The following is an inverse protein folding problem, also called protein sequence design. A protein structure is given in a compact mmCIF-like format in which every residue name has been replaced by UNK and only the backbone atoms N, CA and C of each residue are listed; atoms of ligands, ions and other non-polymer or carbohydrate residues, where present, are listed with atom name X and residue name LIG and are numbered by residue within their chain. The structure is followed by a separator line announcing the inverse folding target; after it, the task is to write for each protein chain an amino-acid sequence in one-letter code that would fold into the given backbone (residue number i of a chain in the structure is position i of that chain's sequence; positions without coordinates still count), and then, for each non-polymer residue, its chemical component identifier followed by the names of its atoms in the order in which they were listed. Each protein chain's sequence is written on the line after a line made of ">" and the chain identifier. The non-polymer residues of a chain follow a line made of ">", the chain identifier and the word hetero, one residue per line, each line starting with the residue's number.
data_IF_239684632983
#
_entry.id   IF_239684632983
#
_cell.length_a   1.000
_cell.length_b   1.000
_cell.length_c   1.000
_cell.angle_alpha   90.00
_cell.angle_beta   90.00
_cell.angle_gamma   90.00
#
_symmetry.space_group_name_H-M   'P 1'
#
loop_
_entity.id
_entity.type
_entity.pdbx_description
1 polymer ?
#
# COMPACT_ATOMS: atom_id res chain seq x y z
N UNK A 1 -5.90 32.81 -8.10
CA UNK A 1 -7.33 33.33 -7.51
C UNK A 1 -8.37 32.85 -7.20
N UNK A 2 -9.38 32.99 -7.03
CA UNK A 2 -10.34 31.89 -6.25
C UNK A 2 -11.99 32.97 -6.57
N UNK A 3 -12.48 32.97 -7.49
CA UNK A 3 -13.90 33.00 -8.41
C UNK A 3 -14.57 33.25 -6.97
N UNK A 4 -15.72 34.10 -6.46
CA UNK A 4 -16.55 34.69 -5.81
C UNK A 4 -16.04 34.20 -4.13
N UNK A 5 -14.84 34.30 -3.17
CA UNK A 5 -14.47 34.56 -2.44
C UNK A 5 -15.12 35.07 -1.83
N UNK A 6 -15.65 36.40 -1.76
CA UNK A 6 -16.34 37.32 -0.51
C UNK A 6 -17.78 36.25 -0.55
N UNK A 7 -17.59 34.92 -0.94
CA UNK A 7 -19.47 34.80 -0.45
C UNK A 7 -18.74 33.73 0.82
N UNK A 8 -17.18 33.18 1.19
CA UNK A 8 -16.83 32.37 1.81
C UNK A 8 -16.16 33.23 3.17
N UNK A 9 -16.85 34.16 3.36
CA UNK A 9 -16.55 35.24 4.55
C UNK A 9 -17.91 35.48 5.70
N UNK A 10 -17.04 34.88 6.68
CA UNK A 10 -17.95 34.82 8.05
C UNK A 10 -17.85 33.45 8.68
N UNK A 11 -18.41 33.43 10.06
CA UNK A 11 -18.31 31.77 10.47
C UNK A 11 -19.83 30.80 10.49
N UNK A 12 -19.71 29.76 10.26
CA UNK A 12 -20.89 28.66 10.23
C UNK A 12 -21.75 29.07 8.80
N UNK A 13 -21.30 29.72 7.68
CA UNK A 13 -22.09 29.60 6.85
C UNK A 13 -22.29 28.92 5.64
N UNK A 14 -23.64 28.47 5.22
CA UNK A 14 -24.08 27.52 4.33
C UNK A 14 -24.07 28.34 3.31
N UNK A 15 -23.15 27.94 2.16
CA UNK A 15 -22.84 28.51 0.87
C UNK A 15 -23.71 28.29 -0.51
N UNK A 16 -24.05 28.40 -1.32
CA UNK A 16 -24.35 28.13 -2.21
C UNK A 16 -23.57 28.51 -3.39
N UNK A 17 -22.47 27.11 -3.81
CA UNK A 17 -21.49 27.82 -4.82
C UNK A 17 -21.41 26.71 -6.13
N UNK A 18 -21.87 27.34 -6.90
CA UNK A 18 -22.18 26.40 -8.82
C UNK A 18 -20.52 27.19 -9.59
N UNK A 19 -20.09 26.17 -9.94
CA UNK A 19 -18.91 26.12 -11.04
C UNK A 19 -19.95 27.27 -12.29
N UNK A 20 -18.82 28.45 -13.19
CA UNK A 20 -19.30 28.38 -14.05
C UNK A 20 -18.08 28.62 -15.33
N UNK A 21 -18.23 27.52 -15.51
CA UNK A 21 -16.71 26.86 -16.36
C UNK A 21 -17.12 27.80 -18.60
N UNK A 22 -18.34 28.81 -18.69
CA UNK A 22 -18.35 29.93 -19.45
C UNK A 22 -17.65 31.17 -19.08
N UNK A 23 -17.12 31.14 -17.77
CA UNK A 23 -16.68 32.62 -17.70
C UNK A 23 -15.23 32.76 -17.56
N UNK A 24 -14.52 33.20 -18.71
CA UNK A 24 -13.03 33.70 -18.83
C UNK A 24 -12.51 34.53 -17.99
N UNK A 25 -12.78 34.42 -16.65
CA UNK A 25 -11.97 34.93 -15.84
C UNK A 25 -10.45 34.82 -15.48
N UNK A 26 -9.93 35.11 -15.00
CA UNK A 26 -8.60 35.19 -15.02
C UNK A 26 -8.71 34.41 -13.24
N UNK A 27 -9.44 34.12 -12.67
CA UNK A 27 -9.87 33.43 -11.46
C UNK A 27 -10.04 32.18 -12.23
N UNK A 28 -9.74 31.07 -11.18
CA UNK A 28 -9.90 29.99 -10.86
C UNK A 28 -11.12 29.42 -10.37
N UNK A 29 -12.03 28.43 -10.13
CA UNK A 29 -13.36 28.17 -9.72
C UNK A 29 -12.92 26.68 -8.98
N UNK A 30 -13.90 26.44 -7.98
CA UNK A 30 -13.69 25.11 -7.43
C UNK A 30 -14.05 24.19 -8.22
N UNK A 31 -13.17 23.00 -7.36
CA UNK A 31 -13.46 22.06 -8.31
C UNK A 31 -14.42 20.96 -7.50
N UNK A 32 -15.84 20.76 -7.48
CA UNK A 32 -16.99 20.01 -6.99
C UNK A 32 -16.90 18.49 -6.71
N UNK A 33 -15.62 17.81 -7.28
CA UNK A 33 -15.63 16.69 -7.04
C UNK A 33 -14.42 16.41 -5.55
N UNK A 34 -13.85 17.59 -5.28
CA UNK A 34 -13.24 17.45 -3.94
C UNK A 34 -14.57 17.68 -2.45
N UNK A 35 -14.34 16.24 -1.58
CA UNK A 35 -15.00 16.47 -0.44
C UNK A 35 -15.00 17.91 0.69
N UNK A 36 -13.85 18.38 0.57
CA UNK A 36 -12.67 19.44 1.55
C UNK A 36 -12.15 20.28 0.87
N UNK A 37 -11.95 21.71 1.14
CA UNK A 37 -11.18 22.65 1.40
C UNK A 37 -10.42 23.36 1.97
N UNK A 38 -8.98 23.24 1.62
CA UNK A 38 -8.02 24.30 2.56
C UNK A 38 -7.69 25.38 1.62
N UNK A 39 -8.14 26.51 2.70
CA UNK A 39 -7.91 27.99 1.74
C UNK A 39 -6.37 28.40 2.73
N UNK A 40 -5.47 28.91 1.63
CA UNK A 40 -4.19 29.29 2.35
C UNK A 40 -4.33 31.02 1.79
N UNK A 41 -4.10 31.88 2.97
CA UNK A 41 -4.17 33.25 2.66
C UNK A 41 -2.74 33.69 3.13
N UNK A 42 -2.05 35.09 2.36
CA UNK A 42 -0.65 35.28 2.85
C UNK A 42 -0.89 36.89 2.88
N UNK A 43 -2.22 37.59 2.74
CA UNK A 43 -2.39 38.90 2.51
C UNK A 43 -2.08 39.24 1.34
N UNK A 44 -1.76 38.43 0.55
CA UNK A 44 -1.75 39.39 -1.13
C UNK A 44 -2.31 38.88 -2.32
N UNK A 45 -2.90 39.68 -2.77
CA UNK A 45 -4.13 39.58 -3.75
C UNK A 45 -2.96 39.78 -5.71
N UNK A 46 -3.49 37.98 -6.35
CA UNK A 46 -2.94 38.20 -7.31
C UNK A 46 -1.92 37.06 -7.39
N UNK A 47 -1.14 37.01 -6.64
CA UNK A 47 0.20 36.33 -6.38
C UNK A 47 -0.14 34.44 -6.40
N UNK A 48 0.51 33.83 -7.04
CA UNK A 48 0.77 32.23 -6.68
C UNK A 48 1.22 31.91 -5.57
N UNK A 49 1.13 30.80 -5.00
CA UNK A 49 1.89 30.28 -4.62
C UNK A 49 1.40 29.67 -2.59
N UNK A 50 0.84 30.57 -2.25
CA UNK A 50 0.42 30.58 -0.80
C UNK A 50 0.31 29.58 -0.05
N UNK A 51 -0.56 28.67 -0.62
CA UNK A 51 -0.52 26.90 -0.56
C UNK A 51 0.41 26.52 -0.62
N UNK A 52 1.44 26.66 -0.92
CA UNK A 52 2.85 25.90 -1.23
C UNK A 52 3.39 25.35 0.49
N UNK A 53 3.92 26.19 1.08
CA UNK A 53 3.98 26.24 2.21
C UNK A 53 3.17 25.94 3.15
N UNK A 54 1.92 25.87 3.43
CA UNK A 54 0.97 25.20 3.85
C UNK A 54 0.97 23.91 3.90
N UNK A 55 0.87 23.40 2.56
CA UNK A 55 1.16 22.27 1.93
C UNK A 55 1.99 21.50 2.31
N UNK A 56 3.26 22.28 2.29
CA UNK A 56 4.22 21.54 2.31
C UNK A 56 4.32 21.12 4.43
N UNK A 57 4.07 22.19 4.99
CA UNK A 57 3.49 21.93 6.52
C UNK A 57 3.69 20.91 6.98
N UNK A 58 2.03 20.27 6.50
CA UNK A 58 1.08 19.87 6.22
C UNK A 58 1.05 18.44 6.64
N UNK A 59 1.67 18.23 4.94
CA UNK A 59 2.44 16.94 4.72
C UNK A 59 3.37 16.18 5.78
N UNK A 60 4.47 17.39 6.46
CA UNK A 60 5.39 17.30 7.29
C UNK A 60 4.94 16.25 7.94
N UNK A 61 3.72 17.52 8.76
CA UNK A 61 2.89 17.01 9.92
C UNK A 61 2.64 15.72 10.14
N UNK A 62 1.69 15.55 9.15
CA UNK A 62 1.47 14.47 8.92
C UNK A 62 2.57 13.04 8.60
N UNK A 63 3.42 12.97 8.03
CA UNK A 63 4.63 12.03 8.07
C UNK A 63 5.12 11.71 9.49
N UNK A 64 4.96 12.49 10.54
CA UNK A 64 5.47 13.17 11.94
C UNK A 64 4.74 12.37 12.85
N UNK A 65 3.44 13.04 13.26
CA UNK A 65 2.29 12.46 14.31
C UNK A 65 1.68 11.43 14.36
N UNK A 66 1.90 10.08 13.55
CA UNK A 66 1.40 9.25 14.03
C UNK A 66 2.39 8.16 14.04
N UNK A 67 1.78 6.91 15.52
CA UNK A 67 2.41 6.10 15.46
C UNK A 67 3.21 4.98 14.95
N UNK A 68 2.16 4.91 13.24
CA UNK A 68 3.17 4.66 12.32
C UNK A 68 3.24 5.93 11.23
N UNK A 69 4.32 6.02 10.97
CA UNK A 69 4.71 6.78 9.72
C UNK A 69 3.59 6.76 8.65
N UNK A 70 2.91 7.18 8.29
CA UNK A 70 1.97 7.47 6.82
C UNK A 70 2.75 8.13 5.78
N UNK A 71 3.11 6.97 5.06
CA UNK A 71 3.51 7.23 3.75
C UNK A 71 2.84 7.99 3.05
N UNK A 72 3.98 9.35 2.42
CA UNK A 72 3.29 10.77 1.29
C UNK A 72 4.15 10.27 -0.01
N UNK A 73 3.14 10.21 -0.75
CA UNK A 73 3.45 9.85 -2.27
C UNK A 73 3.35 11.25 -3.14
N UNK A 74 4.09 11.67 -4.09
CA UNK A 74 4.12 13.26 -4.84
C UNK A 74 3.79 12.38 -6.32
N UNK A 75 2.83 12.03 -6.93
CA UNK A 75 2.19 11.91 -8.18
C UNK A 75 2.79 13.39 -9.00
N UNK A 76 3.45 13.51 -10.14
CA UNK A 76 3.48 14.58 -10.90
C UNK A 76 3.34 14.02 -12.54
N UNK A 77 2.19 14.64 -12.70
CA UNK A 77 1.47 14.45 -13.99
C UNK A 77 1.18 15.90 -14.89
N UNK A 78 2.12 15.46 -16.22
CA UNK A 78 2.41 16.67 -16.43
C UNK A 78 3.37 18.07 -15.76
N UNK A 79 3.18 19.51 -16.58
CA UNK A 79 3.97 20.15 -14.84
C UNK A 79 4.66 21.65 -15.93
N UNK A 80 4.49 22.66 -14.97
CA UNK A 80 5.15 23.61 -15.84
C UNK A 80 6.97 23.73 -14.81
N UNK A 81 7.97 24.68 -15.46
CA UNK A 81 8.74 24.95 -14.75
C UNK A 81 8.57 25.32 -12.95
N UNK A 82 7.60 25.72 -12.74
CA UNK A 82 7.38 26.33 -11.52
C UNK A 82 7.59 24.71 -10.38
N UNK A 83 6.64 23.33 -11.06
CA UNK A 83 6.88 22.00 -11.07
C UNK A 83 8.45 21.62 -10.33
N UNK A 84 8.98 21.41 -11.49
CA UNK A 84 10.36 21.23 -11.59
C UNK A 84 10.85 21.87 -10.17
N UNK A 85 10.90 22.92 -9.92
CA UNK A 85 11.59 24.07 -8.87
C UNK A 85 10.98 23.40 -7.66
N UNK A 86 9.12 23.06 -7.19
CA UNK A 86 8.57 22.28 -6.12
C UNK A 86 9.59 20.67 -6.07
N UNK A 87 9.28 19.91 -6.85
CA UNK A 87 10.03 18.96 -6.76
C UNK A 87 11.25 18.82 -6.65
N UNK A 88 12.40 19.68 -7.05
CA UNK A 88 13.70 19.64 -6.69
C UNK A 88 13.33 20.28 -5.10
N UNK A 89 13.01 21.07 -4.61
CA UNK A 89 12.38 21.43 -3.55
C UNK A 89 12.65 20.77 -2.43
N UNK A 90 11.74 19.65 -2.70
CA UNK A 90 11.56 18.36 -1.81
C UNK A 90 12.39 17.68 -1.81
N UNK A 91 13.13 17.29 -3.23
CA UNK A 91 14.26 16.12 -2.79
C UNK A 91 15.71 16.77 -1.93
N UNK A 92 15.57 17.68 -2.56
CA UNK A 92 17.13 18.62 -1.97
C UNK A 92 16.91 18.68 -0.59
N UNK A 93 15.88 19.12 0.33
CA UNK A 93 15.49 19.36 1.83
C UNK A 93 15.42 17.53 2.68
N UNK A 94 15.03 16.92 1.44
CA UNK A 94 15.07 15.67 2.70
C UNK A 94 16.19 15.59 2.38
N UNK A 95 16.97 15.70 1.55
CA UNK A 95 18.58 15.18 1.35
C UNK A 95 19.27 15.85 2.62
N UNK A 96 19.35 16.92 2.90
CA UNK A 96 19.45 17.88 4.05
C UNK A 96 19.24 17.49 5.46
N UNK A 97 17.75 17.55 5.80
CA UNK A 97 17.14 17.12 6.52
C UNK A 97 17.27 15.64 7.16
N UNK A 98 17.86 14.58 6.33
CA UNK A 98 18.20 13.52 6.65
C UNK A 98 19.77 13.36 7.23
N UNK A 99 20.31 14.15 6.44
CA UNK A 99 21.73 14.14 6.79
C UNK A 99 22.02 14.77 8.03
N UNK A 100 21.08 15.91 8.59
CA UNK A 100 21.18 16.38 10.24
C UNK A 100 20.26 16.09 11.04
N UNK A 101 18.94 15.43 11.02
CA UNK A 101 18.26 14.84 11.61
C UNK A 101 17.93 13.35 11.21
N UNK A 102 17.90 12.46 12.06
CA UNK A 102 17.91 10.79 11.55
C UNK A 102 16.22 11.03 11.34
N UNK A 103 15.57 11.64 10.37
CA UNK A 103 14.42 11.78 10.10
C UNK A 103 13.60 10.71 9.42
N UNK A 104 12.19 10.27 10.27
CA UNK A 104 12.34 8.87 9.53
C UNK A 104 11.21 9.11 8.13
N UNK A 105 10.88 10.80 7.58
CA UNK A 105 9.77 10.59 6.52
C UNK A 105 10.42 10.68 4.97
N UNK A 106 10.21 10.08 4.39
CA UNK A 106 10.62 10.09 2.79
C UNK A 106 9.60 10.69 2.19
N UNK A 107 8.89 11.60 0.87
CA UNK A 107 8.39 12.23 0.53
C UNK A 107 8.51 11.35 -0.98
N UNK A 108 8.06 10.13 -1.66
CA UNK A 108 8.38 9.08 -2.93
C UNK A 108 8.17 9.56 -3.86
N UNK A 109 8.89 10.28 -5.04
CA UNK A 109 8.33 11.15 -6.44
C UNK A 109 7.96 9.74 -7.52
N UNK A 110 7.02 10.36 -8.07
CA UNK A 110 6.62 9.00 -8.65
C UNK A 110 6.08 10.02 -10.22
N UNK A 111 6.93 9.83 -11.22
CA UNK A 111 6.78 10.59 -12.50
C UNK A 111 6.39 9.92 -13.59
N UNK A 112 5.05 10.75 -14.01
CA UNK A 112 4.10 9.79 -15.43
C UNK A 112 5.09 10.30 -16.70
N UNK A 113 5.95 9.72 -16.90
CA UNK A 113 6.80 9.81 -18.64
C UNK A 113 5.56 9.55 -19.73
N UNK A 114 5.37 10.48 -20.71
CA UNK A 114 4.61 10.99 -21.91
C UNK A 114 3.64 12.11 -20.84
N UNK A 115 3.25 11.82 -19.81
CA UNK A 115 2.48 12.97 -19.76
C UNK A 115 2.48 14.73 -19.75
N UNK A 116 3.73 14.61 -20.32
CA UNK A 116 3.73 15.96 -20.94
C UNK A 116 4.81 16.96 -20.01
N UNK A 117 5.46 18.19 -20.92
CA UNK A 117 6.07 19.23 -20.36
C UNK A 117 7.08 19.34 -19.42
N UNK A 118 7.01 18.99 -17.84
CA UNK A 118 7.87 19.09 -16.80
C UNK A 118 7.99 17.94 -16.78
N UNK A 119 7.33 16.80 -16.76
CA UNK A 119 7.17 15.18 -16.21
C UNK A 119 7.79 14.10 -17.13
N UNK A 120 7.89 14.94 -18.63
CA UNK A 120 8.66 14.40 -19.34
C UNK A 120 10.20 14.75 -19.24
N UNK A 121 10.25 16.13 -19.01
CA UNK A 121 12.07 16.54 -19.02
C UNK A 121 12.36 15.74 -17.48
N UNK A 122 11.73 15.37 -16.59
CA UNK A 122 12.21 14.65 -15.42
C UNK A 122 12.22 13.47 -15.55
N UNK A 123 11.79 12.60 -16.32
CA UNK A 123 11.35 10.56 -16.75
C UNK A 123 12.83 11.35 -17.91
N UNK A 124 12.88 12.20 -18.64
CA UNK A 124 14.22 12.01 -20.06
C UNK A 124 15.60 12.25 -19.12
N UNK A 125 15.39 13.69 -17.83
CA UNK A 125 16.68 13.87 -17.08
C UNK A 125 17.17 12.06 -16.27
N UNK A 126 16.17 11.26 -16.14
CA UNK A 126 16.22 10.43 -14.73
C UNK A 126 16.97 9.44 -15.76
N UNK A 127 15.84 9.28 -16.70
CA UNK A 127 16.96 8.10 -17.99
C UNK A 127 18.00 7.91 -18.78
N UNK A 128 18.41 9.68 -18.93
CA UNK A 128 19.65 10.21 -19.59
C UNK A 128 20.80 10.43 -18.46
N UNK A 129 20.67 10.50 -17.47
CA UNK A 129 21.82 10.83 -16.15
C UNK A 129 22.53 9.12 -16.15
N UNK A 130 24.09 9.58 -16.08
CA UNK A 130 25.18 8.03 -15.95
C UNK A 130 24.93 8.10 -14.29
N UNK A 131 25.78 7.01 -14.13
CA UNK A 131 25.75 6.09 -12.79
C UNK A 131 26.90 7.13 -11.70
N UNK A 132 27.48 7.96 -12.79
CA UNK A 132 28.67 9.48 -12.01
C UNK A 132 27.73 10.46 -12.18
N UNK A 133 26.54 10.05 -11.76
CA UNK A 133 25.22 11.21 -11.65
C UNK A 133 25.23 12.60 -12.48
N UNK A 134 25.83 12.18 -13.56
CA UNK A 134 26.34 13.98 -14.63
C UNK A 134 25.67 13.25 -15.87
N UNK A 135 25.68 14.27 -17.13
CA UNK A 135 25.05 14.16 -18.22
C UNK A 135 26.31 13.96 -19.38
N UNK A 136 25.84 14.30 -19.87
CA UNK A 136 26.83 13.95 -21.44
C UNK A 136 27.14 15.63 -21.77
N UNK A 137 28.10 15.99 -22.27
CA UNK A 137 28.00 17.15 -22.82
C UNK A 137 26.25 17.07 -24.28
N UNK A 138 26.80 16.68 -25.05
CA UNK A 138 25.47 16.25 -25.84
C UNK A 138 23.90 16.22 -25.56
N UNK A 139 23.83 15.66 -24.48
CA UNK A 139 22.67 15.67 -23.58
C UNK A 139 21.95 16.69 -23.00
N UNK A 140 23.25 17.28 -22.57
CA UNK A 140 23.19 18.57 -21.52
C UNK A 140 22.63 20.13 -22.46
N UNK A 141 23.44 19.93 -23.84
CA UNK A 141 22.74 21.04 -24.69
C UNK A 141 21.72 20.65 -25.55
N UNK A 142 20.86 19.06 -25.76
CA UNK A 142 19.75 18.99 -25.61
C UNK A 142 18.79 19.27 -24.61
N UNK A 143 18.90 18.76 -23.41
CA UNK A 143 18.33 19.55 -22.55
C UNK A 143 17.96 20.30 -22.31
N UNK A 144 18.97 21.77 -22.40
CA UNK A 144 18.79 23.07 -22.64
C UNK A 144 17.72 23.44 -23.45
N UNK A 145 17.97 22.94 -25.21
CA UNK A 145 17.09 23.39 -26.01
C UNK A 145 15.96 23.27 -25.64
N UNK A 146 15.54 21.74 -25.35
CA UNK A 146 14.35 21.28 -24.99
C UNK A 146 12.99 22.14 -23.75
N UNK A 147 14.44 22.74 -22.33
CA UNK A 147 13.85 23.85 -21.20
C UNK A 147 13.64 24.65 -22.07
N UNK A 148 14.35 25.90 -23.26
CA UNK A 148 13.81 26.46 -23.94
C UNK A 148 12.81 26.27 -24.42
N UNK A 149 12.74 25.71 -25.33
CA UNK A 149 11.35 25.30 -26.03
C UNK A 149 10.13 25.11 -25.00
N UNK A 150 10.28 24.17 -24.40
CA UNK A 150 9.46 23.65 -23.30
C UNK A 150 8.56 24.93 -22.50
N UNK A 151 9.31 26.03 -22.05
CA UNK A 151 8.80 26.98 -20.94
C UNK A 151 8.88 28.16 -21.69
N UNK A 152 9.75 28.61 -22.85
CA UNK A 152 10.15 29.93 -23.49
C UNK A 152 10.77 30.77 -22.56
N UNK A 153 12.19 29.97 -22.28
CA UNK A 153 12.88 30.66 -20.79
C UNK A 153 14.23 30.82 -21.79
N UNK A 154 14.91 31.97 -21.33
CA UNK A 154 16.27 32.84 -21.44
C UNK A 154 17.47 31.65 -21.19
N UNK A 155 18.28 32.17 -21.71
CA UNK A 155 19.93 30.89 -21.50
C UNK A 155 19.95 31.03 -19.85
N UNK A 156 19.72 31.92 -19.25
CA UNK A 156 19.68 32.09 -17.61
C UNK A 156 18.79 31.16 -16.91
N UNK A 157 17.45 31.22 -17.35
CA UNK A 157 16.42 30.49 -16.29
C UNK A 157 16.59 28.90 -17.14
N UNK A 158 16.85 28.53 -18.40
CA UNK A 158 16.82 27.09 -18.52
C UNK A 158 18.14 26.75 -17.87
N UNK A 159 19.61 27.15 -18.13
CA UNK A 159 20.47 26.65 -16.91
C UNK A 159 20.25 26.56 -15.89
N UNK A 160 19.54 27.45 -14.94
CA UNK A 160 18.90 27.22 -13.71
C UNK A 160 17.54 26.08 -14.00
N UNK A 161 17.10 25.77 -14.89
CA UNK A 161 16.02 24.69 -14.82
C UNK A 161 16.75 23.36 -14.73
N UNK A 162 17.50 23.03 -15.66
CA UNK A 162 18.53 22.37 -16.25
C UNK A 162 19.34 21.87 -15.03
N UNK A 163 19.89 22.71 -14.15
CA UNK A 163 20.31 22.32 -13.06
C UNK A 163 19.42 21.57 -11.91
N UNK A 164 18.55 21.89 -11.61
CA UNK A 164 17.10 21.16 -10.97
C UNK A 164 16.90 19.96 -11.22
N UNK A 165 16.96 20.43 -12.92
CA UNK A 165 16.38 18.41 -13.32
C UNK A 165 17.59 17.70 -12.99
N UNK A 166 18.77 18.32 -13.14
CA UNK A 166 19.81 17.40 -12.71
C UNK A 166 19.95 16.49 -11.70
N UNK A 167 19.82 17.97 -10.14
CA UNK A 167 20.16 17.98 -9.20
C UNK A 167 19.00 16.45 -8.75
N UNK A 168 17.63 16.55 -9.57
CA UNK A 168 16.66 15.58 -9.16
C UNK A 168 17.40 14.16 -9.38
N UNK A 169 17.60 14.22 -10.66
CA UNK A 169 17.86 13.17 -11.33
C UNK A 169 18.79 12.05 -10.46
N UNK A 170 20.12 12.79 -9.72
CA UNK A 170 21.00 12.13 -9.51
C UNK A 170 20.30 11.06 -8.27
N UNK A 171 19.03 11.55 -7.30
CA UNK A 171 18.80 10.90 -6.09
C UNK A 171 17.44 9.79 -6.36
N UNK A 172 18.13 8.91 -7.40
CA UNK A 172 17.85 7.86 -8.04
C UNK A 172 16.49 7.03 -7.17
N UNK A 173 17.07 7.02 -5.87
CA UNK A 173 15.87 6.28 -5.02
C UNK A 173 14.75 7.06 -4.64
N UNK A 174 14.82 8.25 -4.95
CA UNK A 174 13.48 9.30 -4.44
C UNK A 174 12.33 9.09 -5.70
N UNK A 175 12.93 8.88 -6.65
CA UNK A 175 12.13 9.57 -8.03
C UNK A 175 11.67 7.96 -8.93
N UNK A 176 10.56 7.79 -8.97
CA UNK A 176 10.02 6.44 -9.74
C UNK A 176 9.75 6.93 -11.14
N UNK A 177 9.69 6.32 -12.16
CA UNK A 177 9.62 7.09 -13.40
C UNK A 177 8.29 6.09 -14.02
N UNK A 178 7.73 6.29 -14.29
CA UNK A 178 6.54 5.41 -15.02
C UNK A 178 5.95 5.83 -16.19
N UNK A 179 5.72 4.80 -17.16
CA UNK A 179 5.60 5.48 -18.47
C UNK A 179 3.89 4.67 -18.57
N UNK A 180 3.21 5.52 -18.59
CA UNK A 180 1.83 5.53 -18.68
C UNK A 180 1.48 4.75 -20.76
N UNK A 181 1.30 3.21 -19.90
CA UNK A 181 0.29 2.35 -21.50
C UNK A 181 1.30 1.36 -22.01
N UNK A 182 2.45 1.54 -21.80
CA UNK A 182 3.73 0.77 -22.37
C UNK A 182 3.61 -0.86 -21.08
N UNK A 183 3.34 -0.76 -19.49
CA UNK A 183 3.16 -1.58 -18.82
C UNK A 183 1.70 -2.23 -18.62
N UNK A 184 1.05 -3.28 -17.99
CA UNK A 184 0.30 -3.99 -17.85
C UNK A 184 -0.08 -3.49 -16.75
N UNK A 185 0.25 -3.10 -16.22
CA UNK A 185 0.55 -2.15 -14.74
C UNK A 185 -0.12 -0.99 -14.58
N UNK A 186 -1.19 -0.59 -13.82
CA UNK A 186 -1.91 0.75 -13.46
C UNK A 186 -1.35 1.39 -12.46
N UNK A 187 -1.57 2.82 -12.82
CA UNK A 187 -0.54 3.64 -11.92
C UNK A 187 -1.00 3.68 -10.47
N UNK A 188 -1.65 2.83 -10.08
CA UNK A 188 -1.30 2.49 -8.79
C UNK A 188 -0.48 1.74 -7.96
N UNK A 189 0.01 0.62 -9.04
CA UNK A 189 1.08 -0.43 -8.76
C UNK A 189 1.93 0.56 -8.89
N UNK A 190 2.24 1.61 -9.96
CA UNK A 190 3.64 2.14 -9.58
C UNK A 190 3.76 3.28 -8.26
N UNK A 191 2.45 3.72 -7.79
CA UNK A 191 2.73 4.13 -6.42
C UNK A 191 2.76 3.50 -5.78
N UNK A 192 2.22 2.51 -5.53
CA UNK A 192 2.20 1.41 -4.48
C UNK A 192 3.94 0.52 -4.46
N UNK A 193 4.50 0.41 -5.50
CA UNK A 193 5.79 -0.38 -5.35
C UNK A 193 6.79 0.81 -5.49
N UNK A 194 6.73 2.30 -5.94
CA UNK A 194 7.50 3.48 -5.52
C UNK A 194 7.62 3.26 -4.00
N UNK A 195 6.80 3.39 -2.98
CA UNK A 195 6.46 3.31 -1.83
C UNK A 195 7.15 1.96 -0.94
N UNK A 196 6.86 0.70 -1.75
CA UNK A 196 7.63 -0.15 -1.32
C UNK A 196 9.22 -0.45 -1.36
N UNK A 197 9.28 -0.19 -2.45
CA UNK A 197 10.95 0.43 -2.97
C UNK A 197 11.52 1.14 -1.84
N UNK A 198 10.80 2.17 -1.94
CA UNK A 198 11.70 3.17 -1.60
C UNK A 198 11.89 3.52 0.11
N UNK A 199 10.99 2.78 0.86
CA UNK A 199 11.10 2.70 2.31
C UNK A 199 11.99 1.60 2.41
N UNK A 200 13.56 1.80 2.87
CA UNK A 200 14.25 0.49 3.55
C UNK A 200 13.88 -0.57 4.30
N UNK A 201 13.01 -1.09 4.06
CA UNK A 201 11.96 -1.91 4.81
C UNK A 201 12.38 -3.13 4.55
N UNK A 202 12.30 -3.74 5.74
CA UNK A 202 12.73 -5.08 5.38
C UNK A 202 11.38 -5.86 4.84
N UNK A 203 11.25 -7.25 4.45
CA UNK A 203 10.65 -8.06 3.77
C UNK A 203 9.42 -8.23 4.66
N UNK A 204 9.40 -8.56 5.69
CA UNK A 204 7.79 -9.04 6.86
C UNK A 204 7.07 -7.61 6.52
N UNK A 205 8.00 -6.22 6.98
CA UNK A 205 7.56 -5.08 6.82
C UNK A 205 6.41 -4.49 5.74
N UNK A 206 7.12 -4.79 4.50
CA UNK A 206 6.64 -4.62 3.13
C UNK A 206 5.77 -5.34 3.14
N UNK A 207 5.73 -6.72 3.52
CA UNK A 207 4.49 -7.30 3.50
C UNK A 207 3.57 -7.32 3.69
N UNK A 208 3.76 -6.81 5.14
CA UNK A 208 2.59 -6.09 6.03
C UNK A 208 1.92 -4.64 5.43
N UNK A 209 2.66 -3.98 4.73
CA UNK A 209 2.10 -2.57 4.04
C UNK A 209 1.17 -3.49 2.75
N UNK A 210 1.76 -4.03 2.03
CA UNK A 210 0.93 -4.88 1.22
C UNK A 210 -0.26 -5.85 1.38
N UNK A 211 0.23 -5.93 2.83
CA UNK A 211 -1.51 -6.44 3.42
C UNK A 211 -2.83 -5.15 3.53
N UNK A 212 -1.87 -4.27 4.05
CA UNK A 212 -2.86 -3.26 4.40
C UNK A 212 -3.18 -2.80 3.62
N UNK A 213 -2.47 -3.04 2.34
CA UNK A 213 -3.20 -1.92 1.01
C UNK A 213 -4.07 -3.28 0.20
N UNK A 214 -4.32 -4.43 0.75
CA UNK A 214 -5.15 -4.93 -0.09
C UNK A 214 -4.20 -5.52 -1.17
N UNK A 215 -3.13 -5.60 -1.35
CA UNK A 215 -2.78 -5.58 -3.17
C UNK A 215 -1.25 -7.05 -3.04
N UNK A 216 -2.15 -8.00 -2.97
CA UNK A 216 -1.36 -9.46 -3.25
C UNK A 216 -0.64 -9.48 -4.32
N UNK A 217 -1.40 -9.03 -5.81
CA UNK A 217 -0.53 -8.63 -7.13
C UNK A 217 1.12 -8.21 -6.76
N UNK A 218 1.35 -6.98 -5.50
CA UNK A 218 2.17 -6.36 -5.72
C UNK A 218 3.59 -7.09 -4.46
N UNK A 219 2.85 -7.89 -3.67
CA UNK A 219 3.24 -8.92 -2.56
C UNK A 219 4.25 -10.06 -3.66
N UNK A 220 3.23 -10.62 -5.09
CA UNK A 220 3.57 -11.59 -5.73
C UNK A 220 5.11 -10.63 -6.50
N UNK A 221 5.02 -9.95 -7.47
CA UNK A 221 5.97 -9.52 -8.26
C UNK A 221 7.24 -8.76 -7.47
N UNK A 222 6.90 -8.18 -5.99
CA UNK A 222 8.06 -7.71 -5.82
C UNK A 222 8.78 -8.10 -4.79
N UNK A 223 7.34 -8.43 -3.52
CA UNK A 223 8.43 -9.28 -2.18
C UNK A 223 8.18 -10.51 -2.17
N UNK A 224 7.75 -11.66 -3.21
CA UNK A 224 7.98 -12.80 -3.08
C UNK A 224 8.66 -12.89 -4.38
N UNK A 225 10.05 -12.79 -4.70
CA UNK A 225 10.95 -12.71 -5.59
C UNK A 225 11.91 -13.99 -5.54
N UNK A 226 12.22 -15.10 -6.41
CA UNK A 226 13.22 -15.62 -6.11
C UNK A 226 14.51 -15.33 -5.63
N UNK A 227 14.44 -16.15 -4.45
CA UNK A 227 16.01 -15.96 -3.55
C UNK A 227 15.16 -15.07 -1.99
N UNK A 228 14.64 -14.83 -1.85
CA UNK A 228 14.06 -13.89 -0.74
C UNK A 228 13.83 -15.27 0.54
N UNK A 229 14.68 -15.72 1.19
CA UNK A 229 13.98 -16.52 2.74
C UNK A 229 13.47 -16.10 3.52
N UNK A 230 12.21 -16.53 3.71
CA UNK A 230 11.23 -16.33 4.99
C UNK A 230 11.24 -17.26 6.00
N UNK A 231 11.06 -16.06 7.16
CA UNK A 231 10.89 -17.29 8.58
C UNK A 231 9.96 -17.88 8.55
N UNK A 232 9.08 -18.59 8.95
CA UNK A 232 8.69 -19.36 9.30
C UNK A 232 6.82 -18.47 9.89
N UNK A 233 7.83 -17.62 11.14
CA UNK A 233 6.71 -17.39 11.96
C UNK A 233 6.36 -15.72 11.64
N UNK A 234 7.22 -15.58 10.47
CA UNK A 234 6.60 -13.67 9.58
C UNK A 234 5.56 -14.38 8.79
N UNK A 235 5.85 -15.25 8.14
CA UNK A 235 4.90 -16.30 7.24
C UNK A 235 3.40 -16.27 7.91
N UNK A 236 3.40 -16.93 9.25
CA UNK A 236 2.72 -17.37 10.10
C UNK A 236 1.83 -16.05 10.63
N UNK A 237 2.64 -14.85 10.91
CA UNK A 237 2.08 -13.75 11.22
C UNK A 237 1.25 -13.07 10.28
N UNK A 238 1.81 -13.17 8.99
CA UNK A 238 1.14 -12.60 8.00
C UNK A 238 -0.35 -13.58 7.25
N UNK A 239 -0.12 -14.41 7.52
CA UNK A 239 -1.66 -15.32 7.37
C UNK A 239 -2.45 -15.24 8.18
N UNK A 240 -2.32 -14.30 9.96
CA UNK A 240 -3.11 -14.85 10.92
C UNK A 240 -3.87 -13.44 10.53
N UNK A 241 -3.00 -12.37 9.89
CA UNK A 241 -3.69 -10.89 9.80
C UNK A 241 -4.07 -11.15 8.09
N UNK A 242 -3.92 -11.95 7.00
CA UNK A 242 -4.94 -12.21 6.02
C UNK A 242 -6.06 -12.72 6.17
N UNK A 243 -6.22 -13.75 7.58
CA UNK A 243 -7.37 -14.56 7.59
C UNK A 243 -8.03 -13.40 8.18
N UNK A 244 -7.72 -12.53 9.76
CA UNK A 244 -8.13 -11.94 10.19
C UNK A 244 -9.32 -10.65 9.33
N UNK A 245 -8.56 -10.10 8.27
CA UNK A 245 -8.94 -8.82 7.86
C UNK A 245 -9.32 -9.60 6.00
N UNK A 246 -10.14 -10.99 5.93
CA UNK A 246 -10.71 -11.57 5.04
C UNK A 246 -9.68 -11.40 3.51
N UNK A 247 -8.40 -11.75 2.96
CA UNK A 247 -7.89 -11.65 2.27
C UNK A 247 -7.22 -12.42 1.71
N UNK A 248 -8.41 -13.16 0.68
CA UNK A 248 -8.32 -14.37 0.71
C UNK A 248 -6.99 -14.75 -0.81
N UNK A 249 -6.67 -13.69 -1.54
CA UNK A 249 -5.56 -13.69 -2.36
C UNK A 249 -3.90 -13.83 -1.88
N UNK A 250 -4.25 -13.18 -0.58
CA UNK A 250 -3.01 -13.06 0.28
C UNK A 250 -2.99 -14.49 0.81
N UNK A 251 -4.28 -14.92 1.42
CA UNK A 251 -4.00 -16.54 1.64
C UNK A 251 -3.49 -17.58 0.86
N UNK A 252 -4.00 -17.60 -0.72
CA UNK A 252 -3.59 -18.09 -1.62
C UNK A 252 -2.19 -18.02 -1.76
N UNK A 253 -1.28 -16.78 -1.63
CA UNK A 253 -0.21 -16.19 -2.02
C UNK A 253 0.92 -17.07 -0.93
N UNK A 254 0.20 -16.98 0.39
CA UNK A 254 1.27 -17.79 1.54
C UNK A 254 1.51 -18.61 1.38
N UNK A 255 0.25 -19.75 1.20
CA UNK A 255 0.18 -21.41 0.84
C UNK A 255 1.01 -21.53 -0.47
N UNK A 256 0.98 -20.79 -1.38
CA UNK A 256 1.32 -20.91 -2.37
C UNK A 256 3.69 -20.95 -2.15
N UNK A 257 4.12 -20.11 -1.12
CA UNK A 257 5.08 -19.67 -0.75
C UNK A 257 5.49 -20.34 0.49
N UNK A 258 4.74 -21.75 0.93
CA UNK A 258 5.30 -22.20 1.92
C UNK A 258 4.86 -22.24 3.17
N UNK A 259 3.79 -21.81 3.74
CA UNK A 259 3.22 -21.75 4.64
C UNK A 259 2.27 -23.06 4.58
N UNK A 260 2.18 -24.03 5.31
CA UNK A 260 1.75 -25.36 5.75
C UNK A 260 0.46 -24.96 6.87
N UNK A 261 -0.87 -25.18 6.45
CA UNK A 261 -1.76 -25.13 7.29
C UNK A 261 -1.91 -26.14 8.29
N UNK A 262 -1.21 -27.60 8.23
CA UNK A 262 -0.98 -28.08 9.20
C UNK A 262 -0.46 -28.10 10.19
N UNK A 263 0.92 -26.72 9.95
CA UNK A 263 2.10 -26.70 11.03
C UNK A 263 1.19 -25.36 11.19
N UNK A 264 0.45 -24.05 10.98
CA UNK A 264 -0.11 -23.15 10.89
C UNK A 264 -0.83 -22.63 12.16
N UNK A 265 -2.11 -24.17 12.04
CA UNK A 265 -3.43 -24.33 12.42
C UNK A 265 -3.02 -24.44 14.10
N UNK A 266 -2.19 -23.96 15.32
CA UNK A 266 -2.86 -24.61 16.47
C UNK A 266 -3.88 -23.85 16.76
N UNK A 267 -4.00 -24.72 18.42
CA UNK A 267 -5.18 -24.55 19.53
C UNK A 267 -5.08 -23.05 19.54
N UNK A 268 -4.29 -22.09 19.60
CA UNK A 268 -4.48 -21.03 20.55
C UNK A 268 -4.67 -19.64 19.35
N UNK A 269 -4.37 -20.38 17.62
CA UNK A 269 -4.18 -19.72 16.51
C UNK A 269 -5.75 -19.68 16.69
N UNK A 270 -6.22 -20.70 16.34
CA UNK A 270 -7.99 -21.21 15.97
C UNK A 270 -9.05 -20.01 17.15
N UNK A 271 -8.09 -20.78 18.26
CA UNK A 271 -9.40 -19.86 19.26
C UNK A 271 -9.16 -18.42 19.12
N UNK A 272 -7.68 -17.45 18.31
CA UNK A 272 -7.99 -16.60 18.49
C UNK A 272 -8.86 -16.03 16.83
N UNK A 273 -8.58 -17.23 15.78
CA UNK A 273 -9.38 -16.23 14.96
C UNK A 273 -10.92 -16.60 15.18
N UNK A 274 -11.30 -17.28 15.88
CA UNK A 274 -12.69 -17.37 16.53
C UNK A 274 -13.38 -16.57 17.18
N UNK A 275 -12.18 -15.90 18.02
CA UNK A 275 -12.48 -14.54 19.02
C UNK A 275 -12.47 -13.13 17.88
N UNK A 276 -12.56 -12.89 17.35
CA UNK A 276 -11.89 -11.99 16.45
C UNK A 276 -13.19 -11.33 16.19
N UNK A 277 -13.27 -9.75 16.28
CA UNK A 277 -14.28 -9.02 16.15
C UNK A 277 -14.16 -8.47 14.70
N UNK A 278 -13.61 -8.51 14.12
CA UNK A 278 -13.24 -8.02 12.32
C UNK A 278 -13.91 -9.10 11.75
N UNK A 279 -14.06 -10.01 11.74
CA UNK A 279 -15.17 -11.08 11.24
C UNK A 279 -16.68 -10.33 10.74
N UNK A 280 -17.30 -10.98 9.97
CA UNK A 280 -19.07 -10.75 9.91
C UNK A 280 -19.99 -10.85 10.83
N UNK A 281 -20.98 -9.75 10.62
CA UNK A 281 -21.59 -9.27 11.73
C UNK A 281 -22.58 -10.50 12.06
N UNK A 282 -22.53 -11.43 11.19
CA UNK A 282 -23.93 -12.59 11.33
C UNK A 282 -22.55 -14.10 11.62
N UNK A 283 -21.29 -13.81 12.73
CA UNK A 283 -20.83 -14.56 12.87
C UNK A 283 -21.31 -15.69 14.15
N UNK A 284 -20.84 -16.79 14.64
CA UNK A 284 -21.06 -17.83 15.35
C UNK A 284 -21.73 -17.17 17.30
N UNK A 285 -21.47 -16.51 17.18
CA UNK A 285 -20.84 -15.20 18.43
C UNK A 285 -22.44 -15.05 18.69
N UNK A 286 -23.51 -14.16 17.38
CA UNK A 286 -24.84 -13.79 17.20
C UNK A 286 -25.45 -14.49 17.32
N UNK A 287 -25.12 -15.87 16.80
CA UNK A 287 -26.10 -17.38 16.75
C UNK A 287 -25.58 -17.88 18.48
N UNK A 288 -24.49 -17.96 18.95
CA UNK A 288 -24.71 -18.38 20.36
C UNK A 288 -25.43 -17.57 21.62
N UNK A 289 -25.76 -16.31 21.29
CA UNK A 289 -26.32 -15.68 21.86
C UNK A 289 -25.47 -14.82 23.01
N UNK A 290 -24.13 -15.03 23.14
CA UNK A 290 -23.02 -14.81 23.31
C UNK A 290 -23.10 -12.63 23.60
N UNK A 291 -23.78 -11.96 23.53
CA UNK A 291 -24.71 -10.85 23.55
C UNK A 291 -23.35 -9.72 24.44
N UNK A 292 -22.08 -10.79 24.92
CA UNK A 292 -21.57 -9.57 26.02
C UNK A 292 -19.76 -9.54 25.32
N UNK A 293 -19.25 -8.51 24.78
CA UNK A 293 -17.47 -8.76 24.79
C UNK A 293 -16.71 -8.98 25.53
N UNK A 294 -17.29 -9.89 26.93
CA UNK A 294 -16.64 -10.11 27.78
C UNK A 294 -16.31 -11.71 27.62
N UNK A 295 -17.16 -12.22 27.23
CA UNK A 295 -16.79 -13.88 27.13
C UNK A 295 -16.00 -14.44 25.63
N UNK A 296 -14.98 -15.16 26.00
CA UNK A 296 -13.61 -15.49 24.91
C UNK A 296 -14.40 -17.09 24.81
N UNK A 297 -14.83 -16.94 23.65
CA UNK A 297 -15.27 -18.56 23.04
C UNK A 297 -14.10 -19.56 23.46
N UNK A 298 -13.85 -20.06 24.24
CA UNK A 298 -13.29 -21.61 24.12
C UNK A 298 -13.72 -22.36 22.95
N UNK A 299 -12.57 -22.93 22.23
CA UNK A 299 -12.84 -23.99 21.16
C UNK A 299 -14.12 -25.36 21.62
N UNK A 300 -13.73 -25.58 22.79
CA UNK A 300 -14.95 -26.81 24.14
C UNK A 300 -16.19 -26.21 24.10
N UNK A 301 -16.33 -24.69 23.31
CA UNK A 301 -17.75 -24.50 23.46
C UNK A 301 -18.06 -24.53 22.01
N UNK A 302 -17.17 -24.39 21.06
CA UNK A 302 -17.50 -24.15 19.65
C UNK A 302 -17.92 -25.58 19.72
N UNK A 303 -17.14 -27.05 20.02
CA UNK A 303 -17.38 -28.10 19.96
C UNK A 303 -18.29 -28.99 20.45
N UNK A 304 -19.51 -27.99 21.11
CA UNK A 304 -20.81 -28.55 21.92
C UNK A 304 -21.79 -27.97 21.10
N UNK A 305 -21.45 -27.45 19.83
CA UNK A 305 -22.38 -26.59 18.65
C UNK A 305 -22.46 -28.31 17.82
N UNK A 306 -24.04 -28.45 17.54
CA UNK A 306 -24.65 -29.92 16.85
C UNK A 306 -23.75 -29.23 15.64
N UNK A 307 -22.92 -30.70 14.84
CA UNK A 307 -22.36 -30.97 13.70
C UNK A 307 -22.50 -30.26 12.37
N UNK A 308 -24.32 -30.23 12.24
CA UNK A 308 -25.17 -29.45 11.44
C UNK A 308 -24.30 -28.14 10.94
N UNK A 309 -24.23 -27.66 12.30
CA UNK A 309 -23.91 -26.09 12.27
C UNK A 309 -22.22 -25.98 12.02
N UNK A 310 -21.64 -26.94 12.00
CA UNK A 310 -20.03 -26.92 11.60
C UNK A 310 -19.92 -27.26 10.33
N UNK A 311 -20.70 -28.36 9.33
CA UNK A 311 -20.57 -28.68 8.32
C UNK A 311 -20.85 -27.78 7.23
N UNK A 312 -21.82 -26.59 7.76
CA UNK A 312 -22.36 -25.36 6.89
C UNK A 312 -21.08 -24.58 6.17
N UNK A 313 -19.95 -24.74 6.93
CA UNK A 313 -18.65 -24.04 6.93
C UNK A 313 -17.19 -24.56 6.72
N UNK A 314 -17.69 -25.67 5.77
CA UNK A 314 -16.69 -26.31 4.97
C UNK A 314 -15.15 -26.75 5.35
N UNK A 315 -15.41 -26.32 7.05
CA UNK A 315 -13.49 -27.18 7.43
C UNK A 315 -14.19 -28.47 8.73
N UNK A 316 -14.01 -29.52 8.51
CA UNK A 316 -14.11 -30.68 9.07
C UNK A 316 -13.27 -30.65 10.45
N UNK A 317 -13.46 -30.13 11.42
CA UNK A 317 -12.48 -29.91 12.65
C UNK A 317 -12.81 -31.59 13.25
N UNK A 318 -11.89 -32.20 12.83
CA UNK A 318 -11.36 -33.63 13.34
C UNK A 318 -10.82 -33.41 14.44
N UNK A 319 -11.48 -33.27 15.80
CA UNK A 319 -10.86 -32.61 17.17
C UNK A 319 -10.72 -33.73 17.88
N UNK A 320 -9.35 -34.70 17.88
CA UNK A 320 -9.44 -35.91 18.90
C UNK A 320 -9.82 -35.67 20.29
N UNK A 321 -10.90 -36.18 20.63
CA UNK A 321 -11.41 -36.23 22.34
C UNK A 321 -10.43 -37.14 22.89
N UNK A 322 -9.41 -36.30 23.68
CA UNK A 322 -9.44 -37.25 25.23
C UNK A 322 -9.96 -37.63 25.98
N UNK A 323 -11.49 -38.16 25.81
CA UNK A 323 -12.42 -38.51 26.80
C UNK A 323 -13.16 -40.05 26.85
N UNK A 324 -12.42 -40.97 25.75
CA UNK A 324 -12.53 -42.60 26.18
C UNK A 324 -11.42 -43.49 26.98
N UNK A 325 -11.06 -43.42 27.73
CA UNK A 325 -10.11 -43.96 28.68
C UNK A 325 -11.04 -44.80 29.72
N UNK A 326 -12.68 -45.13 29.45
CA UNK A 326 -13.07 -45.61 30.63
C UNK A 326 -14.49 -46.71 29.86
N UNK A 327 -13.98 -47.65 28.96
CA UNK A 327 -14.64 -48.21 28.65
C UNK A 327 -13.61 -49.60 27.83
N UNK A 328 -12.28 -50.03 28.47
CA UNK A 328 -11.74 -50.51 27.74
C UNK A 328 -10.94 -51.73 28.95
N UNK A 329 -12.02 -51.91 30.16
CA UNK A 329 -12.04 -53.06 31.42
C UNK A 329 -13.16 -53.90 30.97
N UNK A 330 -13.68 -54.26 29.76
CA UNK A 330 -14.36 -55.28 30.13
C UNK A 330 -13.48 -56.95 28.96
N UNK A 331 -13.18 -57.73 29.52
CA UNK A 331 -12.33 -58.74 29.01
C UNK A 331 -13.27 -59.82 28.05
N UNK A 332 -14.34 -59.58 27.82
CA UNK A 332 -15.30 -60.40 27.23
C UNK A 332 -14.81 -60.21 25.56
N UNK A 333 -14.38 -59.07 24.98
CA UNK A 333 -13.92 -59.10 23.70
C UNK A 333 -12.59 -58.95 23.02
N UNK A 334 -11.50 -60.00 23.82
CA UNK A 334 -10.16 -60.13 22.98
C UNK A 334 -10.39 -61.60 22.47
N UNK A 335 -11.10 -61.87 21.96
CA UNK A 335 -11.59 -63.78 21.28
C UNK A 335 -11.68 -63.79 19.95
N UNK A 336 -11.90 -62.95 18.96
CA UNK A 336 -12.83 -62.76 17.80
C UNK A 336 -11.45 -62.22 16.76
N UNK A 337 -10.34 -62.11 17.28
CA UNK A 337 -9.61 -61.89 15.76
C UNK A 337 -8.52 -62.50 15.93
N UNK A 338 -8.25 -63.39 15.80
CA UNK A 338 -6.80 -64.32 15.64
C UNK A 338 -7.49 -65.02 14.04
N UNK A 339 -7.14 -65.01 12.76
CA UNK A 339 -6.82 -65.20 11.72
C UNK A 339 -6.69 -64.24 10.52
N UNK A 340 -5.46 -64.50 10.58
CA UNK A 340 -5.09 -63.84 8.97
C UNK A 340 -5.89 -64.53 7.15
N UNK A 341 -6.94 -63.72 6.82
CA UNK A 341 -7.23 -64.52 5.61
C UNK A 341 -6.40 -63.34 4.09
N UNK A 342 -4.83 -64.45 4.00
CA UNK A 342 -4.45 -63.69 2.65
C UNK A 342 -5.42 -64.80 1.56
N UNK A 343 -6.16 -63.83 0.61
CA UNK A 343 -6.17 -63.93 -0.84
C UNK A 343 -5.96 -63.01 -1.52
N UNK A 344 -4.83 -63.07 -1.84
CA UNK A 344 -4.59 -62.19 -3.44
C UNK A 344 -5.59 -63.19 -4.77
N UNK A 345 -5.91 -62.08 -5.87
CA UNK A 345 -6.39 -62.54 -6.69
C UNK A 345 -5.55 -61.21 -7.77
N UNK A 346 -4.88 -61.44 -8.30
CA UNK A 346 -4.56 -60.41 -9.84
C UNK A 346 -5.78 -60.50 -10.49
N UNK A 347 -5.90 -59.59 -11.37
CA UNK A 347 -6.80 -59.41 -12.75
C UNK A 347 -5.62 -57.97 -12.69
N UNK A 348 -5.50 -57.96 -14.48
CA UNK A 348 -4.67 -56.72 -15.28
C UNK A 348 -5.13 -56.39 -15.55
N UNK A 349 -4.81 -55.06 -16.50
CA UNK A 349 -4.52 -53.82 -17.57
C UNK A 349 -5.03 -52.29 -17.55
N UNK A 350 -3.81 -51.56 -17.47
CA UNK A 350 -3.83 -50.91 -18.30
C UNK A 350 -2.59 -50.46 -18.38
#
# INVERSE_FOLDING_TARGET
>A
MLKRRNRFVGADLTVHYAPNQFNKSRLAELNDRHSYFIFADNGTVGRYGSEIILRKRLETYLAQNSTCSIPVVCVVLEGGAFTIKIVHDYITRQVKELMVFDVPYRTYLVVCDGSGRAADLLAFTHHAIGDDGKLSDSVHTQLMSLVEMVFNYDEKNSERTVRHLVECARERNLMTVFRLGEQRQDVDHAILTALLKGQNLSSPEQLQLALAWNRADIARSEIFTLGTEWGTQDLHNAMMEALCHDRTDFVQLLLENGVSMHRFLTYGRLEHLYNTDKGPPHTLLSKMGIASRRHRVKLTDVSSLPLTYIVLFGIRLDIPWKTSWATLTNPTILRTISKPNTSFSQIDDM
#
